data_IF_755043233005
#
_entry.id   IF_755043233005
#
_cell.length_a   1.000
_cell.length_b   1.000
_cell.length_c   1.000
_cell.angle_alpha   90.00
_cell.angle_beta   90.00
_cell.angle_gamma   90.00
#
_symmetry.space_group_name_H-M   'P 1'
#
loop_
_entity.id
_entity.type
_entity.pdbx_description
1 polymer ?
#
# COMPACT_ATOMS: atom_id res chain seq x y z
N UNK A 1 -39.85 16.58 80.79
CA UNK A 1 -38.59 15.53 80.52
C UNK A 1 -38.57 14.57 79.27
N UNK A 2 -38.40 15.75 78.18
CA UNK A 2 -38.70 14.03 77.04
C UNK A 2 -37.13 14.03 76.41
N UNK A 3 -36.60 12.83 76.38
CA UNK A 3 -35.88 12.06 75.74
C UNK A 3 -35.30 12.72 73.89
N UNK A 4 -33.94 13.45 74.04
CA UNK A 4 -33.75 13.70 72.52
C UNK A 4 -33.11 11.83 72.27
N UNK A 5 -33.78 11.67 70.98
CA UNK A 5 -32.93 10.16 69.60
C UNK A 5 -32.46 11.08 68.64
N UNK A 6 -31.39 10.86 68.54
CA UNK A 6 -30.77 11.88 67.00
C UNK A 6 -30.87 10.26 66.04
N UNK A 7 -31.23 10.45 64.61
CA UNK A 7 -31.02 9.45 63.71
C UNK A 7 -29.96 10.21 63.21
N UNK A 8 -28.88 9.40 62.83
CA UNK A 8 -28.06 9.12 61.77
C UNK A 8 -28.35 9.05 60.74
N UNK A 9 -28.04 9.46 59.13
CA UNK A 9 -28.32 9.53 58.48
C UNK A 9 -26.65 8.41 57.55
N UNK A 10 -27.15 7.56 57.03
CA UNK A 10 -25.74 6.83 56.73
C UNK A 10 -25.65 7.20 55.09
N UNK A 11 -24.90 7.82 55.06
CA UNK A 11 -24.29 7.92 53.36
C UNK A 11 -24.05 7.10 52.63
N UNK A 12 -24.22 6.46 51.73
CA UNK A 12 -24.02 5.03 50.71
C UNK A 12 -22.83 6.39 49.61
N UNK A 13 -21.71 6.10 49.49
CA UNK A 13 -20.60 6.10 48.91
C UNK A 13 -20.74 5.23 47.96
N UNK A 14 -21.42 5.74 46.60
CA UNK A 14 -21.57 4.99 45.43
C UNK A 14 -19.97 5.10 44.88
N UNK A 15 -18.91 3.99 45.22
CA UNK A 15 -17.98 4.22 43.61
C UNK A 15 -18.04 3.69 42.61
N UNK A 16 -18.68 3.99 41.77
CA UNK A 16 -17.79 4.08 40.23
C UNK A 16 -16.95 3.62 39.47
N UNK A 17 -16.87 2.55 39.71
CA UNK A 17 -15.82 2.13 38.79
C UNK A 17 -15.80 2.18 37.34
N UNK A 18 -15.39 3.22 37.06
CA UNK A 18 -15.31 3.15 35.54
C UNK A 18 -14.01 2.06 35.10
N UNK A 19 -14.49 1.19 34.43
CA UNK A 19 -13.74 -0.26 33.74
C UNK A 19 -13.14 0.70 32.60
N UNK A 20 -12.00 1.58 32.55
CA UNK A 20 -11.78 1.79 31.03
C UNK A 20 -11.32 0.42 30.01
N UNK A 21 -12.42 0.15 29.55
CA UNK A 21 -11.86 -0.95 28.42
C UNK A 21 -10.52 -0.72 27.45
N UNK A 22 -9.50 -0.50 27.81
CA UNK A 22 -8.06 -0.69 26.81
C UNK A 22 -8.51 -1.70 26.20
N UNK A 23 -9.02 -1.53 25.27
CA UNK A 23 -9.21 -2.60 23.48
C UNK A 23 -7.40 -2.94 23.33
N UNK A 24 -7.27 -3.71 23.63
CA UNK A 24 -5.76 -4.45 23.43
C UNK A 24 -5.55 -4.07 21.97
N UNK A 25 -4.94 -3.61 21.35
CA UNK A 25 -4.68 -4.02 19.58
C UNK A 25 -4.66 -5.39 19.24
N UNK A 26 -4.91 -6.31 18.85
CA UNK A 26 -4.89 -7.64 18.46
C UNK A 26 -2.88 -7.43 18.33
N UNK A 27 -2.65 -8.76 19.00
CA UNK A 27 -1.13 -9.15 18.91
C UNK A 27 -1.23 -9.20 16.96
N UNK A 28 0.48 -8.91 16.38
CA UNK A 28 0.66 -9.34 15.15
C UNK A 28 0.86 -10.53 15.32
N UNK A 29 0.38 -11.03 14.10
CA UNK A 29 -0.01 -12.76 13.99
C UNK A 29 1.39 -12.60 12.10
N UNK A 30 2.26 -13.50 13.17
CA UNK A 30 3.76 -13.56 11.80
C UNK A 30 3.36 -15.36 11.57
N UNK A 31 2.84 -15.83 11.90
CA UNK A 31 2.33 -17.35 11.53
C UNK A 31 2.36 -17.95 10.46
N UNK A 32 2.09 -17.24 9.50
CA UNK A 32 2.06 -17.48 8.20
C UNK A 32 2.79 -16.86 6.90
N UNK A 33 3.97 -16.50 8.09
CA UNK A 33 5.36 -16.11 6.80
C UNK A 33 6.55 -17.60 6.43
N UNK A 34 6.41 -18.69 7.17
CA UNK A 34 7.21 -19.33 6.85
C UNK A 34 6.35 -21.07 6.43
N UNK A 35 4.68 -20.59 6.59
CA UNK A 35 4.05 -21.81 6.01
C UNK A 35 4.28 -22.15 4.21
N UNK A 36 3.76 -23.23 3.51
CA UNK A 36 3.89 -23.33 2.07
C UNK A 36 3.20 -22.91 1.01
N UNK A 37 2.58 -22.32 1.76
CA UNK A 37 1.58 -21.64 0.96
C UNK A 37 1.06 -19.78 1.30
N UNK A 38 0.49 -19.21 0.73
CA UNK A 38 0.38 -17.37 1.46
C UNK A 38 -0.77 -17.42 2.24
N UNK A 39 -0.53 -16.84 2.93
CA UNK A 39 -1.69 -16.29 3.87
C UNK A 39 -2.84 -15.93 2.77
N UNK A 40 -4.00 -16.36 3.91
CA UNK A 40 -5.34 -16.10 3.26
C UNK A 40 -5.49 -14.58 3.24
N UNK A 41 -6.38 -14.00 1.87
CA UNK A 41 -6.55 -12.79 1.87
C UNK A 41 -7.96 -12.60 2.52
N UNK A 42 -8.21 -11.44 3.47
CA UNK A 42 -9.17 -11.24 4.15
C UNK A 42 -8.97 -9.36 3.52
N UNK A 43 -8.22 -8.21 4.28
CA UNK A 43 -8.51 -6.90 2.93
C UNK A 43 -7.20 -6.07 3.25
N UNK A 44 -6.54 -5.72 2.47
CA UNK A 44 -5.28 -4.79 2.02
C UNK A 44 -5.68 -3.72 1.80
N UNK A 45 -5.00 -2.63 2.66
CA UNK A 45 -5.14 -0.96 2.55
C UNK A 45 -3.92 -0.80 2.48
N UNK A 46 -3.84 0.76 1.98
CA UNK A 46 -3.00 1.42 1.23
C UNK A 46 -3.30 2.13 1.17
N UNK A 47 -1.96 3.35 1.39
CA UNK A 47 -1.73 5.08 0.97
C UNK A 47 -1.17 5.10 -0.47
N UNK A 48 -1.77 5.67 -1.47
CA UNK A 48 -1.34 5.76 -2.98
C UNK A 48 -1.43 6.79 -3.47
N UNK A 49 -0.37 7.40 -4.42
CA UNK A 49 -0.48 8.57 -5.21
C UNK A 49 -1.43 8.21 -6.22
N UNK A 50 -2.45 8.41 -6.84
CA UNK A 50 -3.30 8.63 -7.90
C UNK A 50 -2.83 9.52 -9.03
N UNK A 51 -2.77 8.10 -9.72
CA UNK A 51 -1.62 8.79 -11.64
C UNK A 51 -3.14 10.01 -11.87
N UNK A 52 -2.58 11.09 -11.75
CA UNK A 52 -2.89 12.22 -12.42
C UNK A 52 -3.52 11.71 -13.95
N UNK A 53 -4.47 12.57 -14.74
CA UNK A 53 -5.38 12.59 -15.83
C UNK A 53 -4.05 12.88 -16.97
N UNK A 54 -3.23 13.34 -16.89
CA UNK A 54 -1.84 13.69 -18.09
C UNK A 54 -1.16 12.47 -18.15
N UNK A 55 -0.74 11.92 -16.95
CA UNK A 55 -0.42 10.23 -17.27
C UNK A 55 -1.16 9.29 -17.84
N UNK A 56 -2.40 9.46 -17.32
CA UNK A 56 -2.83 8.16 -18.11
C UNK A 56 -4.07 8.36 -19.02
N UNK A 57 -3.66 9.34 -19.68
CA UNK A 57 -4.75 9.69 -20.84
C UNK A 57 -3.25 9.64 -22.00
N UNK A 58 -1.51 9.50 -21.17
CA UNK A 58 -0.79 9.01 -22.19
C UNK A 58 -0.48 7.58 -22.26
N UNK A 59 -1.01 6.92 -21.28
CA UNK A 59 -0.99 5.27 -21.22
C UNK A 59 -1.94 4.74 -22.05
N UNK A 60 -3.20 5.57 -21.61
CA UNK A 60 -4.50 4.74 -22.61
C UNK A 60 -4.00 4.88 -24.12
N UNK A 61 -3.22 6.23 -24.65
CA UNK A 61 -3.18 6.63 -25.82
C UNK A 61 -1.82 5.37 -26.40
N UNK A 62 -1.03 5.24 -25.70
CA UNK A 62 0.25 4.30 -26.08
C UNK A 62 0.52 2.84 -25.57
N UNK A 63 -0.15 3.01 -24.48
CA UNK A 63 0.64 1.46 -23.91
C UNK A 63 -0.24 0.66 -23.40
N UNK A 64 -1.76 1.21 -23.17
CA UNK A 64 -2.33 -0.08 -22.67
C UNK A 64 -3.12 -0.85 -23.65
N UNK A 65 -3.82 -0.60 -24.92
CA UNK A 65 -4.38 -0.74 -25.74
C UNK A 65 -3.59 -2.72 -26.16
N UNK A 66 -1.94 -2.03 -26.56
CA UNK A 66 -0.89 -2.88 -27.00
C UNK A 66 -0.57 -3.90 -25.90
N UNK A 67 -0.64 -3.18 -24.90
CA UNK A 67 -0.28 -4.63 -23.77
C UNK A 67 -1.45 -5.46 -23.46
N UNK A 68 -2.84 -5.05 -23.49
CA UNK A 68 -4.00 -5.68 -23.44
C UNK A 68 -3.80 -6.60 -24.30
N UNK A 69 -3.53 -6.27 -26.15
CA UNK A 69 -3.44 -7.50 -26.80
C UNK A 69 -2.29 -8.25 -26.78
N UNK A 70 -1.01 -8.13 -25.98
CA UNK A 70 -0.41 -9.19 -25.86
C UNK A 70 -0.45 -9.64 -24.65
N UNK A 71 -0.74 -9.36 -23.15
CA UNK A 71 -1.65 -10.50 -22.34
C UNK A 71 -2.22 -11.32 -23.12
N UNK A 72 -3.30 -10.64 -24.24
CA UNK A 72 -4.31 -11.83 -24.49
C UNK A 72 -3.46 -12.71 -25.60
N UNK A 73 -2.87 -12.73 -26.37
CA UNK A 73 -1.74 -13.36 -27.24
C UNK A 73 -1.30 -14.25 -26.40
N UNK A 74 -0.61 -14.38 -24.90
CA UNK A 74 0.04 -14.75 -24.25
C UNK A 74 -0.45 -15.79 -23.50
N UNK A 75 -2.02 -15.91 -23.64
CA UNK A 75 -2.68 -16.39 -22.41
C UNK A 75 -3.30 -15.99 -21.32
N UNK A 76 -2.77 -14.55 -20.80
CA UNK A 76 -3.41 -13.82 -19.57
C UNK A 76 -4.14 -13.12 -19.65
N UNK A 77 -5.53 -13.96 -19.58
CA UNK A 77 -6.70 -13.30 -19.67
C UNK A 77 -7.27 -12.48 -18.36
N UNK A 78 -6.74 -12.92 -17.40
CA UNK A 78 -7.18 -12.60 -16.05
C UNK A 78 -6.68 -11.43 -15.98
N UNK A 79 -5.00 -11.38 -16.51
CA UNK A 79 -4.34 -9.92 -16.43
C UNK A 79 -4.31 -8.79 -17.02
N UNK A 80 -5.40 -9.33 -18.37
CA UNK A 80 -5.72 -8.40 -19.01
C UNK A 80 -6.86 -7.66 -18.40
N UNK A 81 -8.22 -8.31 -18.15
CA UNK A 81 -9.21 -8.01 -17.99
C UNK A 81 -9.06 -7.78 -15.67
N UNK A 82 -8.18 -7.65 -15.31
CA UNK A 82 -7.87 -7.35 -13.78
C UNK A 82 -7.76 -5.68 -13.79
N UNK A 83 -9.07 -5.00 -13.45
CA UNK A 83 -9.51 -4.12 -12.65
C UNK A 83 -8.22 -3.21 -11.72
N UNK A 84 -7.91 -1.85 -12.11
CA UNK A 84 -6.79 -1.88 -11.04
C UNK A 84 -6.90 -0.23 -11.65
N UNK A 85 -7.22 0.77 -10.27
CA UNK A 85 -7.15 2.12 -10.26
C UNK A 85 -5.46 2.76 -10.73
N UNK A 86 -5.41 3.21 -11.17
CA UNK A 86 -3.58 4.04 -11.67
C UNK A 86 -3.00 4.50 -10.25
N UNK A 87 -2.22 4.38 -9.74
CA UNK A 87 -1.68 4.46 -8.71
C UNK A 87 -0.07 4.53 -8.35
N UNK A 88 0.39 5.26 -7.74
CA UNK A 88 2.13 4.78 -6.95
C UNK A 88 1.74 4.43 -5.73
N UNK A 89 2.13 3.41 -5.17
CA UNK A 89 1.90 3.21 -3.66
C UNK A 89 2.97 3.49 -2.91
N UNK A 90 2.66 4.36 -1.65
CA UNK A 90 3.61 4.84 -0.96
C UNK A 90 3.72 3.55 0.05
N UNK A 91 2.35 2.96 0.96
CA UNK A 91 2.72 1.84 1.95
C UNK A 91 1.70 1.00 1.91
N UNK A 92 1.69 -0.16 1.93
CA UNK A 92 0.08 -1.24 2.16
C UNK A 92 0.45 -2.07 3.07
N UNK A 93 -1.08 -2.43 4.20
CA UNK A 93 -0.97 -3.27 5.18
C UNK A 93 -2.38 -4.09 5.24
N UNK A 94 -1.92 -5.31 5.92
CA UNK A 94 -3.24 -6.26 6.14
C UNK A 94 -3.78 -5.98 7.11
N UNK A 95 -4.83 -5.60 7.21
CA UNK A 95 -6.12 -6.18 8.33
C UNK A 95 -7.42 -6.11 7.95
N UNK A 96 -8.10 -7.59 8.86
CA UNK A 96 -9.43 -7.84 8.72
C UNK A 96 -10.16 -6.86 9.38
N UNK A 97 -9.67 -6.05 9.86
CA UNK A 97 -10.16 -4.57 10.95
C UNK A 97 -11.12 -4.06 9.77
N UNK A 98 -12.16 -3.51 9.74
CA UNK A 98 -12.72 -2.98 8.67
C UNK A 98 -13.25 -1.59 8.74
N UNK A 99 -12.22 -1.17 10.05
CA UNK A 99 -12.16 0.18 10.50
C UNK A 99 -10.75 1.14 9.98
N UNK A 100 -10.06 -0.40 9.69
CA UNK A 100 -8.59 0.63 9.49
C UNK A 100 -8.62 1.42 8.31
N UNK A 101 -9.17 1.40 7.40
CA UNK A 101 -9.02 2.95 6.49
C UNK A 101 -9.57 3.91 7.44
N UNK A 102 -10.34 4.62 8.26
CA UNK A 102 -10.50 5.41 9.21
C UNK A 102 -9.20 5.43 10.18
N UNK A 103 -9.10 4.01 10.87
CA UNK A 103 -7.83 4.45 12.13
C UNK A 103 -6.20 4.91 11.03
N UNK A 104 -6.31 4.54 9.98
CA UNK A 104 -4.97 4.87 8.88
C UNK A 104 -5.01 6.51 8.62
N UNK A 105 -6.38 7.04 7.99
CA UNK A 105 -6.93 8.21 7.56
C UNK A 105 -6.28 9.42 8.61
N UNK A 106 -6.86 8.64 10.60
CA UNK A 106 -6.65 9.20 11.98
C UNK A 106 -5.27 9.49 12.36
N UNK A 107 -4.18 8.45 11.55
CA UNK A 107 -2.89 8.05 11.74
C UNK A 107 -2.25 8.85 10.64
N UNK A 108 -2.62 9.13 9.99
CA UNK A 108 -2.04 10.11 8.20
C UNK A 108 -0.78 10.72 8.90
N UNK A 109 0.17 11.11 8.61
CA UNK A 109 1.43 11.42 8.79
C UNK A 109 1.37 13.13 7.60
N UNK A 110 1.37 14.24 8.36
CA UNK A 110 1.65 14.91 7.25
C UNK A 110 2.14 14.91 5.59
N UNK A 111 1.21 14.79 5.06
CA UNK A 111 1.30 14.67 3.60
C UNK A 111 2.17 15.71 3.11
N UNK A 112 3.35 15.38 2.20
CA UNK A 112 3.94 16.25 1.48
C UNK A 112 3.40 17.47 0.41
N UNK A 113 3.61 18.69 -0.17
CA UNK A 113 3.10 19.08 -0.99
C UNK A 113 2.96 18.67 -2.47
N UNK A 114 2.19 19.14 -3.18
CA UNK A 114 2.26 18.42 -4.48
C UNK A 114 3.74 18.41 -5.12
N UNK A 115 3.43 16.91 -5.57
CA UNK A 115 4.61 16.48 -6.13
C UNK A 115 5.09 16.48 -7.44
N UNK A 116 6.18 17.36 -7.82
CA UNK A 116 6.49 17.07 -9.16
C UNK A 116 7.93 15.94 -10.18
N UNK A 117 7.40 15.21 -10.97
CA UNK A 117 8.24 14.02 -10.75
C UNK A 117 8.42 13.27 -12.22
N UNK A 118 8.95 12.60 -12.64
CA UNK A 118 9.24 12.07 -13.84
C UNK A 118 9.22 10.68 -13.95
N UNK A 119 7.67 9.74 -14.61
CA UNK A 119 7.30 8.17 -14.67
C UNK A 119 8.30 7.96 -15.73
N UNK A 120 9.07 7.26 -15.55
CA UNK A 120 9.97 6.26 -16.62
C UNK A 120 11.02 4.80 -16.41
N UNK A 121 10.71 4.34 -17.33
CA UNK A 121 11.15 3.01 -17.43
C UNK A 121 9.84 1.74 -17.20
N UNK A 122 9.78 1.42 -17.91
CA UNK A 122 9.23 -0.07 -17.85
C UNK A 122 10.11 -1.11 -17.26
N UNK A 123 9.52 -1.79 -16.53
CA UNK A 123 10.23 -3.08 -16.33
C UNK A 123 9.47 -4.18 -15.65
N UNK A 124 9.78 -5.67 -15.85
CA UNK A 124 8.88 -6.19 -14.76
C UNK A 124 9.70 -6.74 -13.10
N UNK A 125 9.19 -7.50 -12.60
CA UNK A 125 9.59 -7.53 -11.14
C UNK A 125 8.77 -8.64 -10.66
N UNK A 126 9.35 -9.38 -9.40
CA UNK A 126 8.59 -10.65 -9.01
C UNK A 126 8.46 -10.21 -7.34
N UNK A 127 8.03 -10.11 -6.88
CA UNK A 127 7.77 -10.39 -5.52
C UNK A 127 9.18 -10.81 -4.61
N UNK A 128 9.72 -11.57 -5.09
CA UNK A 128 10.87 -12.26 -4.46
C UNK A 128 11.61 -12.74 -5.86
N UNK A 129 12.91 -12.66 -5.79
CA UNK A 129 13.77 -13.37 -7.29
C UNK A 129 13.15 -14.79 -6.75
N UNK A 130 12.74 -15.60 -8.27
CA UNK A 130 12.72 -16.67 -8.17
C UNK A 130 12.03 -17.24 -7.56
N UNK A 131 11.07 -16.45 -6.95
CA UNK A 131 9.72 -16.87 -6.33
C UNK A 131 8.64 -17.62 -7.45
N UNK A 132 8.56 -16.97 -8.69
CA UNK A 132 7.95 -17.05 -9.61
C UNK A 132 5.93 -16.40 -9.89
N UNK A 133 5.94 -16.13 -8.39
CA UNK A 133 4.86 -15.43 -8.26
C UNK A 133 4.52 -14.53 -7.37
N UNK A 134 3.77 -13.52 -6.74
CA UNK A 134 3.33 -13.14 -7.88
C UNK A 134 4.59 -12.06 -8.59
N UNK A 135 3.81 -11.53 -9.74
CA UNK A 135 4.81 -10.71 -11.10
C UNK A 135 4.19 -9.59 -11.36
N UNK A 136 5.06 -8.70 -11.52
CA UNK A 136 4.23 -7.02 -12.30
C UNK A 136 5.26 -6.85 -13.65
N UNK A 137 4.85 -5.61 -14.47
CA UNK A 137 4.86 -5.17 -15.34
C UNK A 137 4.66 -3.45 -14.91
N UNK A 138 5.56 -2.90 -14.41
CA UNK A 138 5.63 -1.39 -14.41
C UNK A 138 6.33 -0.49 -14.30
N UNK A 139 5.60 0.57 -14.63
CA UNK A 139 6.78 1.73 -15.36
C UNK A 139 6.98 2.48 -13.80
N UNK A 140 8.36 3.03 -13.85
CA UNK A 140 9.15 3.32 -12.37
C UNK A 140 9.12 5.04 -12.48
N UNK A 141 9.45 5.27 -11.30
CA UNK A 141 9.61 6.85 -11.11
C UNK A 141 11.61 6.93 -11.40
N UNK A 142 11.19 8.76 -12.27
CA UNK A 142 13.11 9.03 -12.17
C UNK A 142 13.99 9.33 -10.91
N UNK A 143 15.11 8.84 -10.52
CA UNK A 143 15.33 8.47 -8.87
C UNK A 143 16.31 9.51 -8.82
N UNK A 144 15.76 10.63 -8.48
CA UNK A 144 16.06 12.20 -8.03
C UNK A 144 15.50 13.11 -8.32
N UNK A 145 15.40 14.38 -7.67
CA UNK A 145 14.81 15.61 -7.32
C UNK A 145 14.32 15.73 -6.44
N UNK A 146 14.04 16.65 -6.28
CA UNK A 146 13.12 16.99 -4.53
C UNK A 146 11.69 16.09 -4.64
N UNK A 147 10.85 16.03 -5.74
CA UNK A 147 10.05 15.18 -5.40
C UNK A 147 10.07 13.67 -4.97
N UNK A 148 11.00 12.93 -6.01
CA UNK A 148 11.73 11.86 -5.49
C UNK A 148 12.02 11.36 -4.04
N UNK A 149 12.87 12.76 -3.47
CA UNK A 149 13.03 12.61 -2.23
C UNK A 149 12.13 12.59 -1.13
N UNK A 150 10.97 13.42 -1.07
CA UNK A 150 9.00 13.87 -0.25
C UNK A 150 8.81 12.59 -0.74
N UNK A 151 8.83 11.51 -1.87
CA UNK A 151 8.15 10.26 -1.66
C UNK A 151 8.73 9.76 -0.65
N UNK A 152 10.26 9.51 -0.94
CA UNK A 152 10.94 8.66 -0.16
C UNK A 152 11.07 8.91 1.54
N UNK A 153 10.71 10.12 2.00
CA UNK A 153 10.55 10.78 2.88
C UNK A 153 8.78 10.48 3.16
N UNK A 154 7.99 10.72 2.77
CA UNK A 154 6.66 10.50 3.48
C UNK A 154 6.64 8.88 3.70
N UNK A 155 7.42 7.84 2.72
CA UNK A 155 6.85 6.48 2.58
C UNK A 155 7.78 5.98 4.20
N UNK A 156 8.46 6.55 4.52
CA UNK A 156 9.22 6.34 5.81
C UNK A 156 8.19 6.66 6.90
N UNK A 157 7.78 7.90 6.93
CA UNK A 157 6.58 8.58 7.69
C UNK A 157 5.48 7.64 7.82
N UNK A 158 4.63 7.28 6.59
CA UNK A 158 3.78 6.40 6.63
C UNK A 158 4.05 5.20 6.81
N UNK A 159 4.95 4.49 7.08
CA UNK A 159 5.31 3.23 7.53
C UNK A 159 5.38 3.17 8.66
N UNK A 160 6.40 4.18 9.31
CA UNK A 160 6.29 3.88 10.61
C UNK A 160 4.36 3.99 11.72
N UNK A 161 3.76 4.86 10.92
CA UNK A 161 2.38 5.14 11.23
C UNK A 161 1.23 4.24 10.77
N UNK A 162 1.40 3.20 10.16
CA UNK A 162 0.89 2.59 10.06
C UNK A 162 1.14 0.90 9.95
N UNK A 163 2.46 0.55 9.92
CA UNK A 163 2.46 -0.54 10.38
C UNK A 163 1.63 -0.97 11.86
N UNK A 164 1.65 -0.42 12.86
CA UNK A 164 0.74 -0.66 13.69
C UNK A 164 -0.54 -1.22 13.96
N UNK A 165 -0.89 -0.61 12.80
CA UNK A 165 -2.60 -0.90 12.50
C UNK A 165 -2.29 -2.47 11.38
N UNK A 166 -1.21 -3.12 10.96
CA UNK A 166 -1.77 -4.33 10.71
C UNK A 166 -2.21 -5.24 11.47
N UNK A 167 -2.72 -6.53 11.34
CA UNK A 167 -2.86 -7.50 11.74
C UNK A 167 -1.69 -8.81 11.44
N UNK A 168 -0.93 -8.42 10.54
CA UNK A 168 0.23 -9.41 10.12
C UNK A 168 0.81 -8.83 8.78
N UNK A 169 1.66 -9.61 8.29
CA UNK A 169 2.32 -9.16 6.77
C UNK A 169 1.10 -9.43 5.80
N UNK A 170 1.87 -8.71 4.77
CA UNK A 170 1.08 -9.02 3.33
C UNK A 170 1.03 -10.13 2.57
N UNK A 171 -0.41 -10.70 2.49
CA UNK A 171 -0.47 -12.24 1.71
C UNK A 171 0.52 -12.49 0.96
N UNK A 172 0.68 -11.50 -0.17
CA UNK A 172 1.46 -12.11 -1.43
C UNK A 172 3.34 -11.75 -0.69
N UNK A 173 3.27 -11.48 0.56
CA UNK A 173 4.74 -11.92 1.02
C UNK A 173 5.53 -12.70 1.88
N UNK A 174 4.00 -13.96 1.97
CA UNK A 174 4.42 -14.80 2.85
C UNK A 174 4.74 -15.66 1.75
N UNK A 175 5.41 -17.27 3.00
CA UNK A 175 5.18 -18.10 2.71
C UNK A 175 6.43 -18.41 1.82
N UNK A 176 5.91 -18.92 -0.14
CA UNK A 176 6.99 -19.38 -1.49
C UNK A 176 7.89 -17.95 -1.64
N UNK A 177 7.16 -16.83 -1.01
CA UNK A 177 7.96 -15.54 -1.52
C UNK A 177 8.89 -15.45 -0.40
N UNK A 178 8.29 -15.54 0.87
CA UNK A 178 9.14 -15.29 2.63
C UNK A 178 10.10 -16.21 1.99
N UNK A 179 10.04 -17.41 1.58
CA UNK A 179 10.77 -17.81 1.47
C UNK A 179 12.18 -17.75 0.59
N UNK A 180 12.09 -17.12 -0.43
CA UNK A 180 12.86 -16.98 -1.79
C UNK A 180 13.76 -15.35 -1.47
N UNK A 181 13.01 -14.60 -0.16
CA UNK A 181 13.56 -13.63 0.52
C UNK A 181 14.87 -13.40 1.15
N UNK A 182 15.64 -12.47 1.14
CA UNK A 182 17.16 -12.61 1.67
C UNK A 182 16.62 -12.07 3.08
N UNK A 183 17.75 -11.69 3.59
CA UNK A 183 17.14 -11.55 5.18
C UNK A 183 16.61 -9.81 5.52
N UNK A 184 17.26 -9.41 4.67
CA UNK A 184 16.87 -7.92 5.06
C UNK A 184 15.63 -8.29 4.39
N UNK A 185 14.98 -8.79 3.73
CA UNK A 185 13.50 -8.93 3.23
C UNK A 185 12.81 -9.31 4.40
N UNK A 186 13.13 -10.83 4.81
CA UNK A 186 12.48 -11.03 5.72
C UNK A 186 12.34 -10.33 6.72
N UNK A 187 13.36 -9.56 7.53
CA UNK A 187 13.27 -8.80 8.90
C UNK A 187 12.30 -7.54 8.42
N UNK A 188 12.15 -6.56 7.23
CA UNK A 188 11.11 -6.01 6.60
C UNK A 188 9.67 -6.55 6.89
N UNK A 189 10.00 -7.62 6.07
CA UNK A 189 8.22 -8.37 6.45
C UNK A 189 8.19 -8.60 7.85
N UNK A 190 8.12 -9.18 8.59
CA UNK A 190 8.67 -9.61 10.28
C UNK A 190 7.87 -8.44 10.71
N UNK A 191 8.68 -7.17 10.64
CA UNK A 191 8.83 -6.18 11.66
C UNK A 191 7.25 -5.11 11.14
N UNK A 192 7.25 -4.51 10.10
CA UNK A 192 6.06 -3.64 9.25
C UNK A 192 5.58 -4.93 8.10
N UNK A 193 5.61 -5.74 8.17
CA UNK A 193 4.08 -6.57 7.34
C UNK A 193 4.84 -6.91 5.92
N UNK A 194 5.58 -5.85 5.61
CA UNK A 194 5.81 -5.59 3.58
C UNK A 194 7.27 -5.48 3.51
N UNK A 195 8.12 -5.56 2.88
CA UNK A 195 9.36 -5.67 1.99
C UNK A 195 9.23 -4.23 1.47
N UNK A 196 10.10 -3.58 1.06
CA UNK A 196 10.17 -2.73 0.03
C UNK A 196 9.43 -1.29 0.16
N UNK A 197 9.67 -0.86 1.62
CA UNK A 197 9.52 0.49 2.23
C UNK A 197 10.67 0.75 2.78
N UNK A 198 10.90 2.38 3.36
CA UNK A 198 11.42 3.08 3.88
C UNK A 198 11.33 2.49 5.62
N UNK A 199 12.12 2.42 6.25
CA UNK A 199 12.19 2.56 7.75
C UNK A 199 13.47 2.82 8.46
N UNK A 200 13.12 3.50 9.74
CA UNK A 200 14.52 4.01 10.45
C UNK A 200 14.39 2.84 11.69
N UNK A 201 16.53 2.16 11.38
CA UNK A 201 16.28 1.11 12.30
C UNK A 201 17.69 2.06 12.72
N UNK A 202 17.79 1.68 14.61
CA UNK A 202 19.01 2.27 15.06
C UNK A 202 19.49 4.16 14.68
N UNK A 203 18.53 4.54 14.14
CA UNK A 203 18.41 6.49 14.14
C UNK A 203 18.92 6.62 12.45
N UNK A 204 19.29 5.29 11.71
CA UNK A 204 19.55 5.40 10.29
C UNK A 204 18.12 5.37 9.41
N UNK A 205 18.15 6.04 8.38
CA UNK A 205 16.85 5.65 7.91
C UNK A 205 17.58 4.37 6.32
N UNK A 206 16.47 3.33 6.77
CA UNK A 206 16.78 2.73 5.22
C UNK A 206 16.26 2.69 4.13
N UNK A 207 16.52 2.36 2.88
CA UNK A 207 15.99 3.03 1.76
C UNK A 207 15.74 2.07 0.66
N UNK A 208 14.53 0.89 1.43
CA UNK A 208 14.37 -0.03 0.39
C UNK A 208 13.05 0.16 -0.70
N UNK A 209 12.37 1.23 -0.52
CA UNK A 209 10.84 1.65 -1.30
C UNK A 209 11.60 2.16 -2.84
N UNK A 210 10.76 1.62 -3.62
CA UNK A 210 10.96 1.38 -5.15
C UNK A 210 9.66 1.97 -5.39
N UNK A 211 9.30 3.75 -5.46
CA UNK A 211 8.03 3.90 -6.21
C UNK A 211 7.61 3.82 -7.67
N UNK A 212 7.08 3.10 -8.13
CA UNK A 212 6.56 2.69 -9.23
C UNK A 212 5.11 2.73 -9.91
N UNK A 213 4.47 2.81 -10.79
CA UNK A 213 3.01 2.30 -11.02
C UNK A 213 2.73 1.05 -12.02
N UNK A 214 2.05 0.09 -10.96
CA UNK A 214 1.84 -1.13 -11.62
C UNK A 214 0.72 -1.02 -12.70
N UNK A 215 1.20 -2.14 -13.78
CA UNK A 215 0.30 -2.13 -15.18
C UNK A 215 -0.26 -3.48 -15.00
N UNK A 216 0.48 -4.61 -14.78
CA UNK A 216 0.19 -5.69 -14.77
C UNK A 216 0.25 -6.24 -13.42
N UNK A 217 -0.74 -7.41 -12.71
CA UNK A 217 -0.83 -7.72 -11.44
C UNK A 217 -1.11 -9.24 -12.30
N UNK A 218 0.61 -10.46 -11.74
CA UNK A 218 -0.31 -11.75 -12.26
C UNK A 218 -0.16 -12.30 -10.86
N UNK A 219 -0.41 -13.79 -10.66
CA UNK A 219 -0.40 -14.88 -10.27
C UNK A 219 -0.31 -16.45 -11.41
N UNK A 220 0.24 -15.88 -12.36
CA UNK A 220 0.50 -16.68 -13.10
C UNK A 220 1.61 -17.24 -13.34
N UNK A 221 2.50 -18.61 -12.98
CA UNK A 221 4.05 -18.91 -12.94
C UNK A 221 4.58 -18.06 -14.19
N UNK A 222 5.21 -17.34 -13.32
CA UNK A 222 7.12 -16.67 -14.29
C UNK A 222 7.74 -17.06 -15.02
N UNK A 223 7.00 -17.90 -16.11
CA UNK A 223 8.33 -18.89 -16.60
C UNK A 223 9.07 -17.87 -17.20
N UNK A 224 10.56 -18.53 -17.82
CA UNK A 224 11.39 -17.92 -18.25
C UNK A 224 11.49 -17.56 -19.70
N UNK A 225 10.38 -18.38 -20.47
CA UNK A 225 9.53 -17.62 -21.85
C UNK A 225 8.92 -16.51 -21.63
N UNK A 226 7.59 -16.53 -20.02
CA UNK A 226 7.29 -15.37 -20.11
C UNK A 226 7.97 -14.37 -19.70
N UNK A 227 9.02 -14.21 -18.98
CA UNK A 227 9.78 -13.43 -18.44
C UNK A 227 10.44 -12.67 -19.37
N UNK A 228 10.83 -13.51 -20.50
CA UNK A 228 11.33 -13.01 -21.78
C UNK A 228 10.42 -12.01 -22.45
N UNK A 229 9.31 -12.59 -23.09
CA UNK A 229 8.07 -12.11 -23.47
C UNK A 229 7.66 -10.46 -22.87
N UNK A 230 7.53 -10.69 -21.84
CA UNK A 230 7.03 -9.33 -20.82
C UNK A 230 8.59 -8.51 -20.69
N UNK A 231 9.65 -8.78 -21.00
CA UNK A 231 10.80 -8.20 -20.73
C UNK A 231 10.59 -7.26 -22.55
N UNK A 232 11.09 -8.18 -23.20
CA UNK A 232 10.26 -7.59 -24.71
C UNK A 232 9.51 -6.29 -24.69
N UNK A 233 7.98 -6.65 -24.03
CA UNK A 233 7.42 -5.75 -24.17
C UNK A 233 7.56 -4.18 -23.13
N UNK A 234 8.73 -4.16 -21.93
CA UNK A 234 9.00 -3.66 -21.41
C UNK A 234 9.93 -2.82 -22.37
N UNK A 235 10.99 -3.31 -22.90
CA UNK A 235 11.46 -2.50 -24.03
C UNK A 235 11.20 -2.00 -24.92
N UNK A 236 10.12 -2.08 -25.71
CA UNK A 236 9.46 -1.86 -26.68
C UNK A 236 8.45 -0.72 -26.41
N UNK A 237 8.24 -0.76 -25.16
CA UNK A 237 7.39 0.63 -24.16
C UNK A 237 8.61 1.88 -23.97
N UNK A 238 9.84 1.65 -23.49
CA UNK A 238 10.44 2.62 -23.20
C UNK A 238 11.24 2.69 -24.87
N UNK A 239 10.91 2.18 -25.81
CA UNK A 239 11.50 3.20 -27.51
C UNK A 239 10.04 3.90 -27.58
N UNK A 240 8.96 3.49 -27.28
CA UNK A 240 7.59 4.73 -27.45
C UNK A 240 7.54 5.61 -26.63
N UNK A 241 7.96 5.74 -25.49
CA UNK A 241 8.06 6.43 -24.23
C UNK A 241 9.82 6.69 -23.76
N UNK A 242 10.45 7.27 -24.55
CA UNK A 242 12.33 7.56 -24.35
C UNK A 242 12.44 8.49 -23.37
N UNK A 243 11.73 9.60 -23.10
CA UNK A 243 11.75 10.77 -22.26
C UNK A 243 10.80 10.07 -20.78
N UNK A 244 9.53 8.88 -20.92
CA UNK A 244 8.79 8.99 -19.77
C UNK A 244 7.77 10.32 -20.02
N UNK A 245 6.98 10.92 -18.75
CA UNK A 245 5.96 11.19 -18.66
C UNK A 245 6.08 12.07 -17.66
N UNK A 246 6.26 13.76 -17.55
CA UNK A 246 6.36 14.24 -16.46
C UNK A 246 4.91 14.67 -15.95
N UNK A 247 4.88 14.86 -14.61
CA UNK A 247 3.66 14.77 -13.92
C UNK A 247 3.56 15.48 -12.53
N UNK A 248 2.86 16.09 -12.20
CA UNK A 248 2.20 16.41 -10.78
C UNK A 248 1.29 15.81 -9.81
N UNK A 249 1.80 15.06 -9.04
CA UNK A 249 1.15 14.48 -8.14
C UNK A 249 0.37 15.48 -6.83
N UNK A 250 -1.10 15.17 -7.19
CA UNK A 250 -1.65 16.46 -6.29
C UNK A 250 -2.59 15.92 -5.19
N UNK A 251 -3.22 14.79 -5.21
CA UNK A 251 -3.88 13.86 -3.76
C UNK A 251 -2.88 12.46 -3.87
N UNK A 252 -3.14 12.44 -2.18
CA UNK A 252 -2.78 10.75 -1.77
C UNK A 252 -4.37 10.29 -1.22
N UNK A 253 -4.68 9.21 -1.47
CA UNK A 253 -5.47 8.11 -1.48
C UNK A 253 -5.55 6.92 -0.55
N UNK A 254 -6.46 7.06 0.25
CA UNK A 254 -6.66 5.50 1.22
C UNK A 254 -7.11 4.78 0.52
N UNK A 255 -6.74 3.26 -0.10
CA UNK A 255 -7.85 2.44 -1.02
C UNK A 255 -7.77 1.01 -0.17
N UNK A 256 -8.57 -0.05 -0.73
CA UNK A 256 -8.59 -0.99 -0.92
C UNK A 256 -7.94 -1.71 -2.17
N UNK A 257 -6.84 -3.10 -1.69
CA UNK A 257 -6.44 -3.50 -2.61
C UNK A 257 -6.57 -4.99 -2.93
N UNK A 258 -6.60 -5.55 -3.77
CA UNK A 258 -6.77 -7.03 -4.06
C UNK A 258 -5.13 -7.63 -3.82
N UNK A 259 -5.47 -8.82 -3.63
CA UNK A 259 -4.30 -9.95 -3.37
C UNK A 259 -2.72 -9.30 -4.07
N UNK A 260 -2.67 -9.15 -5.01
CA UNK A 260 -1.31 -9.01 -5.34
C UNK A 260 -1.04 -7.06 -5.80
N UNK A 261 -1.64 -6.30 -5.14
CA UNK A 261 -1.65 -5.02 -4.65
C UNK A 261 -2.17 -4.45 -6.03
N UNK A 262 -3.32 -4.96 -6.73
CA UNK A 262 -4.36 -4.15 -7.52
C UNK A 262 -5.17 -3.30 -6.74
N UNK A 263 -5.23 -1.89 -7.02
CA UNK A 263 -6.25 -1.05 -6.02
C UNK A 263 -7.79 -1.53 -6.65
N UNK A 264 -8.86 -1.77 -5.97
CA UNK A 264 -9.95 -1.86 -6.29
C UNK A 264 -11.07 -1.32 -5.62
N UNK A 265 -11.08 -0.03 -4.55
CA UNK A 265 -11.31 0.82 -4.34
C UNK A 265 -10.63 2.27 -3.96
N UNK A 266 -11.04 3.55 -3.80
CA UNK A 266 -10.77 4.44 -3.21
C UNK A 266 -11.99 4.61 -2.14
N UNK A 267 -11.25 4.83 -1.07
CA UNK A 267 -11.87 5.10 -0.03
C UNK A 267 -11.74 6.90 0.61
N UNK A 268 -10.65 6.94 1.08
CA UNK A 268 -10.41 8.76 1.14
C UNK A 268 -9.16 9.28 0.26
N UNK A 269 -9.93 10.29 -0.49
CA UNK A 269 -8.75 11.32 -1.01
C UNK A 269 -8.12 12.72 -0.05
N UNK A 270 -7.00 12.84 0.09
CA UNK A 270 -6.13 13.99 0.47
C UNK A 270 -6.02 14.53 -0.40
N UNK A 271 -5.92 16.05 -0.21
CA UNK A 271 -5.18 17.06 -1.16
C UNK A 271 -3.82 17.32 -0.59
N UNK A 272 -2.80 17.22 -1.41
CA UNK A 272 -1.64 17.69 -0.93
C UNK A 272 -1.26 18.93 -0.70
N UNK A 273 -2.19 19.85 -1.57
CA UNK A 273 -1.83 21.15 -1.38
C UNK A 273 -2.15 22.01 0.00
N UNK A 274 -3.18 21.63 0.80
CA UNK A 274 -3.90 22.16 1.63
C UNK A 274 -4.35 20.76 2.91
N UNK A 275 -3.95 19.85 2.84
CA UNK A 275 -4.04 18.30 3.90
C UNK A 275 -5.70 18.41 3.82
N UNK A 276 -6.76 18.81 3.17
CA UNK A 276 -8.42 18.65 3.33
C UNK A 276 -8.44 16.99 2.54
N UNK A 277 -9.19 16.06 3.43
CA UNK A 277 -9.79 15.01 3.21
C UNK A 277 -10.95 14.57 2.93
N UNK A 278 -11.40 13.58 1.85
CA UNK A 278 -12.74 13.55 1.43
C UNK A 278 -12.88 12.08 1.56
N UNK A 279 -14.47 11.84 2.36
CA UNK A 279 -14.77 10.18 1.76
C UNK A 279 -15.23 10.09 0.40
N UNK A 280 -15.12 9.26 -1.00
CA UNK A 280 -15.11 9.56 -1.90
C UNK A 280 -16.02 9.00 -2.58
N UNK A 281 -16.60 7.82 -1.84
CA UNK A 281 -18.51 7.35 -2.24
C UNK A 281 -19.53 8.73 -1.54
N UNK A 282 -19.09 9.17 -0.65
CA UNK A 282 -20.04 10.71 -0.35
C UNK A 282 -19.79 12.01 -0.85
N UNK A 283 -18.56 12.11 -0.99
CA UNK A 283 -18.11 13.56 -1.98
C UNK A 283 -17.84 14.48 -0.61
N UNK A 284 -18.37 13.68 1.04
CA UNK A 284 -18.45 14.25 1.95
C UNK A 284 -16.61 15.02 2.63
N UNK A 285 -16.00 16.02 3.19
CA UNK A 285 -15.33 15.94 4.16
C UNK A 285 -15.32 15.68 5.00
N UNK A 286 -13.86 14.99 5.70
CA UNK A 286 -13.76 14.17 6.37
C UNK A 286 -12.75 15.01 7.62
N UNK A 287 -13.66 15.34 8.71
CA UNK A 287 -12.34 15.79 9.90
C UNK A 287 -11.44 15.24 10.56
#
# INVERSE_FOLDING_TARGET
MIRRNCLLPIAALSMLLLTACSATTPAIDNSSLAKTSFREHKTTYGLVYRLPADVTTVLDAKINDPLNQHLLRLGLQAEAQTFNLPHVTVVHIHSADPATALKMLKALPKPPQPIKLTLKTFYTTEAAKDAGRPWWLDLGIVKSGQGFEDMMAFNTAATAAFAPLRDGPLPRVTGPVYAKMGDAGKELVQTVGVSGVNVVKDGKELRSHNPHNTLVYSMTPFTPALQASMKQVADDFNKVLPDGINTTFNNVSIVELAFSGNVTREIYRINLADGSAIEVASGQLVK
#
